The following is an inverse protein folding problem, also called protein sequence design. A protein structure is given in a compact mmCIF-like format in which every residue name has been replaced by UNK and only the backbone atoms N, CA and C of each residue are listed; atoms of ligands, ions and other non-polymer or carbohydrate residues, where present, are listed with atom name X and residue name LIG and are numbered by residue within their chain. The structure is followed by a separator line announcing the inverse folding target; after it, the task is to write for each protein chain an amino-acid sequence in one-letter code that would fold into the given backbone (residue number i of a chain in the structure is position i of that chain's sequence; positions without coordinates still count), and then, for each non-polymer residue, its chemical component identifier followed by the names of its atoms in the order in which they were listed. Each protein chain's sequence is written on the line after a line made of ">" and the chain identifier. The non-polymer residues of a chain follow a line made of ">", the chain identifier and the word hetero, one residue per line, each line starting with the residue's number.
data_IF_697469866783
#
_entry.id   IF_697469866783
#
_cell.length_a   1.000
_cell.length_b   1.000
_cell.length_c   1.000
_cell.angle_alpha   90.00
_cell.angle_beta   90.00
_cell.angle_gamma   90.00
#
_symmetry.space_group_name_H-M   'P 1'
#
loop_
_entity.id
_entity.type
_entity.pdbx_description
1 polymer ?
#
# COMPACT_ATOMS: atom_id res chain seq x y z
N UNK A 1 15.06 -15.01 22.30
CA UNK A 1 14.80 -15.11 21.49
C UNK A 1 14.21 -13.51 20.97
N UNK A 2 14.96 -12.71 20.67
CA UNK A 2 14.86 -11.29 20.74
C UNK A 2 13.83 -11.28 19.52
N UNK A 3 12.98 -10.86 19.60
CA UNK A 3 11.76 -10.38 18.06
C UNK A 3 12.42 -9.17 17.25
N UNK A 4 13.47 -9.13 17.00
CA UNK A 4 13.51 -7.99 15.75
C UNK A 4 12.01 -7.29 15.65
N UNK A 5 12.69 -5.96 16.40
CA UNK A 5 11.28 -4.86 16.44
C UNK A 5 12.12 -4.25 14.96
N UNK A 6 10.64 -4.41 13.83
CA UNK A 6 11.00 -4.22 12.78
C UNK A 6 11.08 -2.61 12.79
N UNK A 7 12.12 -2.13 12.72
CA UNK A 7 12.19 -0.76 12.94
C UNK A 7 11.64 0.27 11.47
N UNK A 8 10.87 -0.18 11.65
CA UNK A 8 9.90 0.71 10.66
C UNK A 8 9.75 2.36 10.48
N UNK A 9 10.90 2.73 10.03
CA UNK A 9 11.59 4.36 10.08
C UNK A 9 10.27 5.22 9.19
N UNK A 10 9.40 6.20 9.71
CA UNK A 10 8.81 6.85 8.97
C UNK A 10 9.62 8.03 8.25
N UNK A 11 9.69 8.28 7.01
CA UNK A 11 10.50 9.50 7.16
C UNK A 11 9.93 11.20 6.91
N UNK A 12 9.97 11.74 7.27
CA UNK A 12 9.54 12.76 7.48
C UNK A 12 10.42 14.01 6.70
N UNK A 13 9.86 14.61 5.79
CA UNK A 13 10.06 15.57 5.08
C UNK A 13 9.17 17.12 4.91
N UNK A 14 10.04 18.28 5.11
CA UNK A 14 8.96 19.28 5.32
C UNK A 14 9.13 19.86 3.47
N UNK A 15 7.42 20.03 3.46
CA UNK A 15 7.43 21.06 2.68
C UNK A 15 8.62 21.97 2.22
N UNK A 16 8.78 22.94 0.79
CA UNK A 16 9.61 23.41 0.47
C UNK A 16 9.01 25.24 1.62
N UNK A 17 7.46 25.37 0.92
CA UNK A 17 7.55 26.17 1.55
C UNK A 17 7.22 25.96 3.47
N UNK A 18 7.44 25.25 4.21
CA UNK A 18 7.63 24.81 5.81
C UNK A 18 6.10 24.94 6.58
N UNK A 19 5.01 24.73 4.91
CA UNK A 19 3.41 24.65 6.13
C UNK A 19 3.07 23.37 5.98
N UNK A 20 3.57 22.18 5.32
CA UNK A 20 3.39 20.99 5.65
C UNK A 20 4.61 20.12 6.14
N UNK A 21 4.04 18.80 6.34
CA UNK A 21 5.08 18.09 6.84
C UNK A 21 4.81 16.89 5.95
N UNK A 22 5.85 15.85 4.93
CA UNK A 22 4.92 14.64 4.40
C UNK A 22 5.27 13.41 5.73
N UNK A 23 4.77 12.45 5.74
CA UNK A 23 5.29 11.37 6.50
C UNK A 23 5.02 10.09 5.02
N UNK A 24 6.11 9.54 4.89
CA UNK A 24 6.80 8.69 4.09
C UNK A 24 6.74 7.46 4.80
N UNK A 25 5.97 6.30 4.41
CA UNK A 25 6.37 4.66 4.70
C UNK A 25 6.77 3.98 4.00
N UNK A 26 7.53 3.33 3.71
CA UNK A 26 7.94 2.57 2.90
C UNK A 26 7.06 1.14 2.79
N UNK A 27 5.81 0.55 1.37
CA UNK A 27 4.99 -0.04 1.36
C UNK A 27 6.03 -1.24 1.12
N UNK A 28 7.10 -1.44 0.06
CA UNK A 28 7.37 -2.26 -0.48
C UNK A 28 8.39 -1.65 -1.70
N UNK A 29 9.19 -2.96 -2.08
CA UNK A 29 10.00 -2.84 -3.13
C UNK A 29 9.85 -3.71 -3.97
N UNK A 30 9.54 -2.93 -5.80
CA UNK A 30 9.07 -2.90 -6.86
C UNK A 30 10.26 -3.70 -7.94
N UNK A 31 9.94 -5.07 -8.74
CA UNK A 31 10.33 -5.06 -9.50
C UNK A 31 9.63 -5.08 -10.73
N UNK A 32 10.22 -4.03 -11.96
CA UNK A 32 9.52 -2.91 -13.09
C UNK A 32 9.08 -4.17 -13.98
N UNK A 33 9.60 -5.57 -14.11
CA UNK A 33 9.54 -6.54 -14.57
C UNK A 33 8.46 -7.36 -14.44
N UNK A 34 7.95 -7.44 -12.81
CA UNK A 34 7.19 -8.55 -12.49
C UNK A 34 5.96 -8.17 -12.00
N UNK A 35 6.42 -6.51 -11.23
CA UNK A 35 5.15 -6.06 -10.31
C UNK A 35 4.12 -5.10 -11.34
N UNK A 36 4.30 -5.39 -12.41
CA UNK A 36 2.95 -4.67 -13.13
C UNK A 36 1.86 -5.13 -12.89
N UNK A 37 1.21 -5.86 -12.28
CA UNK A 37 -0.46 -6.14 -11.67
C UNK A 37 -0.47 -5.47 -10.00
N UNK A 38 1.26 -4.93 -9.30
CA UNK A 38 0.98 -4.70 -8.37
C UNK A 38 0.72 -2.80 -8.62
N UNK A 39 1.25 -2.56 -9.29
CA UNK A 39 0.95 -1.32 -9.96
C UNK A 39 -0.34 -0.74 -9.66
N UNK A 40 -0.92 -1.50 -10.50
CA UNK A 40 -2.39 -1.51 -11.14
C UNK A 40 -3.20 -1.52 -9.94
N UNK A 41 -2.96 -2.43 -8.87
CA UNK A 41 -3.43 -2.80 -7.35
C UNK A 41 -2.77 -1.24 -6.11
N UNK A 42 -1.80 -1.01 -6.84
CA UNK A 42 -1.87 0.47 -5.79
C UNK A 42 -2.76 1.77 -6.09
N UNK A 43 -2.86 1.63 -7.66
CA UNK A 43 -3.86 2.54 -7.88
C UNK A 43 -4.84 2.32 -7.94
N UNK A 44 -5.61 1.23 -7.88
CA UNK A 44 -6.84 0.89 -7.85
C UNK A 44 -7.33 1.07 -6.22
N UNK A 45 -6.06 1.07 -5.17
CA UNK A 45 -6.41 1.79 -4.01
C UNK A 45 -6.16 2.96 -3.52
N UNK A 46 -5.90 3.78 -4.35
CA UNK A 46 -5.48 5.28 -4.72
C UNK A 46 -6.80 5.89 -4.90
N UNK A 47 -7.61 4.99 -5.54
CA UNK A 47 -9.45 5.61 -6.49
C UNK A 47 -10.23 5.53 -5.21
N UNK A 48 -10.14 5.09 -4.01
CA UNK A 48 -10.73 4.88 -2.62
C UNK A 48 -10.72 5.86 -1.89
N UNK A 49 -10.75 6.92 -1.11
CA UNK A 49 -10.14 7.57 -0.66
C UNK A 49 -10.59 6.86 0.83
N UNK A 50 -11.79 5.63 1.39
CA UNK A 50 -11.58 4.94 2.53
C UNK A 50 -10.29 4.51 2.36
N UNK A 51 -9.80 4.05 1.69
CA UNK A 51 -8.40 3.19 2.01
C UNK A 51 -7.36 3.70 2.26
N UNK A 52 -7.09 4.92 1.87
CA UNK A 52 -6.36 5.74 2.00
C UNK A 52 -5.81 6.57 3.14
N UNK A 53 -6.91 7.01 3.64
CA UNK A 53 -7.09 8.17 4.67
C UNK A 53 -6.31 9.31 4.27
N UNK A 54 -6.57 9.64 2.84
CA UNK A 54 -6.06 11.04 2.73
C UNK A 54 -4.94 11.08 2.34
N UNK A 55 -4.11 9.85 2.57
CA UNK A 55 -2.77 9.54 2.22
C UNK A 55 -2.68 9.04 0.87
N UNK A 56 -1.72 8.70 -0.13
CA UNK A 56 -1.95 8.00 -1.13
C UNK A 56 -0.78 7.10 -1.73
N UNK A 57 -0.66 6.10 -2.34
CA UNK A 57 0.58 5.61 -2.71
C UNK A 57 0.67 5.95 -3.60
N UNK A 58 2.35 6.46 -3.61
CA UNK A 58 3.22 6.41 -4.39
C UNK A 58 4.38 5.33 -4.92
N UNK A 59 4.73 5.90 -6.17
CA UNK A 59 6.25 5.37 -6.71
C UNK A 59 7.61 5.84 -6.61
N UNK A 60 8.27 5.47 -5.60
CA UNK A 60 9.62 5.96 -5.43
C UNK A 60 10.26 5.57 -7.14
N UNK A 61 10.14 5.69 -8.04
CA UNK A 61 11.28 5.43 -9.07
C UNK A 61 12.57 5.41 -8.83
N UNK A 62 13.18 6.17 -7.95
CA UNK A 62 14.72 6.35 -7.86
C UNK A 62 15.03 5.04 -6.58
N UNK A 63 14.24 4.46 -6.20
CA UNK A 63 14.13 3.66 -4.97
C UNK A 63 14.20 1.81 -5.40
N UNK A 64 12.81 2.39 -6.47
CA UNK A 64 11.65 1.34 -7.25
C UNK A 64 11.17 0.76 -5.73
N UNK A 65 10.16 1.91 -4.87
CA UNK A 65 9.77 1.38 -4.11
C UNK A 65 8.23 1.90 -4.07
N UNK A 66 6.88 1.13 -3.78
CA UNK A 66 5.80 1.66 -2.86
C UNK A 66 5.82 2.61 -1.96
N UNK A 67 5.43 3.44 -1.59
CA UNK A 67 5.17 4.14 -0.27
C UNK A 67 4.47 5.06 -0.09
N UNK A 68 3.55 5.00 1.14
CA UNK A 68 2.55 5.31 1.53
C UNK A 68 2.89 7.15 1.93
N UNK A 69 2.27 8.41 1.52
CA UNK A 69 2.54 9.17 1.70
C UNK A 69 1.30 10.12 1.80
N UNK A 70 1.48 10.40 3.58
CA UNK A 70 0.70 11.10 3.94
C UNK A 70 0.93 12.60 4.57
N UNK A 71 -0.26 13.46 4.20
CA UNK A 71 0.01 14.67 4.52
C UNK A 71 -0.20 15.67 5.30
N UNK A 72 1.00 16.58 6.34
CA UNK A 72 0.05 17.04 7.77
C UNK A 72 0.25 18.54 7.20
N UNK A 73 -0.33 18.96 7.79
CA UNK A 73 -0.68 20.52 7.39
C UNK A 73 -0.16 21.05 8.80
N UNK A 74 1.07 22.19 9.16
CA UNK A 74 1.46 22.48 9.96
C UNK A 74 0.91 23.81 10.88
N UNK A 75 -0.03 24.55 9.60
CA UNK A 75 -0.75 26.09 9.83
C UNK A 75 -2.06 25.96 10.39
N UNK A 76 -2.23 25.16 11.53
CA UNK A 76 -3.07 24.78 12.78
C UNK A 76 -3.24 24.31 13.40
N UNK A 77 -2.64 23.01 14.02
CA UNK A 77 -2.49 21.89 14.33
C UNK A 77 -1.67 21.58 15.37
N UNK A 78 -1.53 21.25 17.09
CA UNK A 78 -1.25 21.23 17.66
C UNK A 78 -0.33 19.78 17.86
N UNK A 79 0.41 20.04 18.28
CA UNK A 79 2.15 18.48 18.56
C UNK A 79 0.96 17.35 18.70
N UNK A 80 -0.04 17.13 19.31
CA UNK A 80 -0.61 16.35 19.44
C UNK A 80 -1.62 15.43 18.31
N UNK A 81 -1.58 16.56 17.54
CA UNK A 81 -2.27 16.31 16.19
C UNK A 81 -1.62 15.46 15.35
N UNK A 82 -0.09 15.72 15.79
CA UNK A 82 0.68 14.91 14.34
C UNK A 82 0.88 14.19 15.00
N UNK A 83 1.41 13.69 16.22
CA UNK A 83 1.58 12.31 16.56
C UNK A 83 0.27 11.27 16.61
N UNK A 84 -1.12 12.04 16.43
CA UNK A 84 -1.76 11.00 16.13
C UNK A 84 -2.15 10.63 14.89
N UNK A 85 -1.64 11.77 14.15
CA UNK A 85 -1.35 11.38 12.45
C UNK A 85 -0.28 10.56 11.91
N UNK A 86 1.03 10.72 12.47
CA UNK A 86 2.10 9.68 12.21
C UNK A 86 1.69 8.14 12.80
N UNK A 87 0.66 7.99 14.26
CA UNK A 87 0.33 6.35 14.09
C UNK A 87 -1.00 6.17 13.39
N UNK A 88 -1.62 6.87 12.98
CA UNK A 88 -2.92 6.31 11.88
C UNK A 88 -1.83 6.34 10.15
N UNK A 89 -0.98 7.27 10.03
CA UNK A 89 -0.04 6.74 8.71
C UNK A 89 0.74 5.60 8.99
N UNK A 90 1.03 5.04 10.73
CA UNK A 90 1.63 4.17 10.54
C UNK A 90 0.98 2.41 10.61
N UNK A 91 -0.26 2.58 11.21
CA UNK A 91 -0.91 1.59 10.84
C UNK A 91 -1.80 1.39 9.57
N UNK A 92 -1.95 2.34 9.03
CA UNK A 92 -2.34 1.90 7.96
C UNK A 92 -1.16 1.65 6.49
N UNK A 93 -0.47 2.15 6.87
CA UNK A 93 0.92 1.66 5.77
C UNK A 93 0.65 0.00 6.33
N UNK A 94 0.72 -0.17 7.59
CA UNK A 94 0.93 -1.89 7.73
C UNK A 94 0.00 -2.46 7.12
N UNK A 95 -1.71 -1.99 7.24
CA UNK A 95 -2.44 -2.93 6.69
C UNK A 95 -2.38 -2.94 5.31
N UNK A 96 -2.32 -1.67 4.43
CA UNK A 96 -1.55 -1.72 3.09
C UNK A 96 -0.39 -2.90 2.87
N UNK A 97 0.39 -2.77 3.87
CA UNK A 97 1.94 -4.03 3.38
C UNK A 97 1.31 -5.09 3.49
N UNK A 98 0.34 -5.54 4.01
CA UNK A 98 -0.17 -6.81 4.39
C UNK A 98 -1.38 -7.28 3.02
N UNK A 99 -1.79 -6.10 2.90
CA UNK A 99 -2.98 -6.16 1.09
C UNK A 99 -1.70 -6.40 0.02
N UNK A 100 -0.52 -5.89 0.19
CA UNK A 100 0.44 -5.96 -1.14
C UNK A 100 0.60 -7.56 -0.72
N UNK A 101 1.56 -7.87 0.47
CA UNK A 101 2.28 -9.35 0.56
C UNK A 101 0.94 -10.28 0.44
N UNK A 102 -0.30 -9.89 0.64
CA UNK A 102 -1.25 -11.42 0.15
C UNK A 102 -1.72 -11.13 -1.50
N UNK A 103 -1.34 -10.40 -1.77
CA UNK A 103 -1.52 -10.33 -3.42
C UNK A 103 -0.70 -10.83 -3.90
N UNK A 104 0.50 -10.55 -3.43
CA UNK A 104 1.61 -11.27 -4.10
C UNK A 104 1.68 -12.51 -4.20
N UNK A 105 1.40 -13.04 -2.95
CA UNK A 105 1.12 -15.07 -2.28
C UNK A 105 -0.38 -14.93 -3.21
N UNK A 106 -0.52 -14.66 -3.51
CA UNK A 106 -2.24 -14.97 -4.26
C UNK A 106 -1.90 -15.24 -5.96
N UNK A 107 -1.05 -14.40 -6.88
CA UNK A 107 -0.13 -14.16 -7.70
C UNK A 107 0.95 -15.07 -8.08
N UNK A 108 1.25 -16.10 -6.93
CA UNK A 108 2.27 -16.93 -7.34
C UNK A 108 1.57 -18.57 -7.42
N UNK A 109 0.26 -18.82 -6.99
CA UNK A 109 -0.69 -19.73 -7.35
C UNK A 109 -0.67 -19.47 -8.26
N UNK A 110 -0.69 -21.32 -9.37
CA UNK A 110 -0.94 -21.27 -10.41
C UNK A 110 -2.39 -21.47 -10.81
N UNK A 111 -2.95 -20.84 -11.91
CA UNK A 111 -4.29 -20.57 -11.61
C UNK A 111 -4.95 -22.02 -12.41
N UNK A 112 -5.08 -23.21 -11.76
CA UNK A 112 -5.23 -24.37 -12.58
C UNK A 112 -5.91 -25.52 -11.71
N UNK A 113 -6.86 -25.39 -10.94
CA UNK A 113 -8.05 -26.10 -10.95
C UNK A 113 -9.48 -25.24 -10.93
N UNK A 114 -9.50 -24.92 -12.06
CA UNK A 114 -11.09 -25.17 -13.03
C UNK A 114 -11.38 -26.61 -13.10
N UNK A 115 -11.99 -26.74 -12.32
CA UNK A 115 -12.62 -28.51 -12.42
C UNK A 115 -14.34 -27.95 -13.41
N UNK A 116 -13.75 -28.40 -14.78
CA UNK A 116 -14.62 -28.18 -16.00
C UNK A 116 -15.95 -28.90 -15.91
N UNK A 117 -16.69 -29.07 -14.77
CA UNK A 117 -18.18 -29.58 -14.83
C UNK A 117 -19.15 -29.01 -15.67
N UNK A 118 -18.54 -29.07 -16.99
CA UNK A 118 -19.69 -28.64 -18.34
C UNK A 118 -20.17 -30.12 -18.45
N UNK A 119 -20.92 -30.52 -17.62
CA UNK A 119 -22.33 -31.79 -18.35
C UNK A 119 -23.02 -31.10 -18.99
N UNK A 120 -22.47 -31.50 -20.56
CA UNK A 120 -23.56 -31.25 -21.73
C UNK A 120 -24.30 -32.02 -21.40
N UNK A 121 -25.71 -31.18 -21.22
CA UNK A 121 -27.16 -31.89 -21.25
C UNK A 121 -27.11 -31.91 -23.37
N UNK A 122 -27.10 -33.47 -23.08
CA UNK A 122 -27.96 -34.29 -24.11
C UNK A 122 -28.81 -33.78 -24.63
N UNK A 123 -28.92 -33.53 -25.71
CA UNK A 123 -29.90 -33.52 -26.92
C UNK A 123 -30.28 -34.96 -26.61
N UNK A 124 -31.53 -35.32 -26.76
CA UNK A 124 -32.72 -36.25 -27.47
C UNK A 124 -33.73 -35.41 -27.01
N UNK A 125 -34.58 -35.24 -28.61
CA UNK A 125 -35.77 -35.33 -28.89
C UNK A 125 -35.47 -36.00 -30.20
#
# INVERSE_FOLDING_TARGET
>A
MEREKNDQTSLLVPSADLDALFVINTLSYIDPEHDGRLLALALHLNLSPVHTMSACIALDVEQNTLCLRYTHDLGGSGADTLLLALENAQALAEQVRQVIETFRRDQGRPSGQTSLSRQSSALMR
#
